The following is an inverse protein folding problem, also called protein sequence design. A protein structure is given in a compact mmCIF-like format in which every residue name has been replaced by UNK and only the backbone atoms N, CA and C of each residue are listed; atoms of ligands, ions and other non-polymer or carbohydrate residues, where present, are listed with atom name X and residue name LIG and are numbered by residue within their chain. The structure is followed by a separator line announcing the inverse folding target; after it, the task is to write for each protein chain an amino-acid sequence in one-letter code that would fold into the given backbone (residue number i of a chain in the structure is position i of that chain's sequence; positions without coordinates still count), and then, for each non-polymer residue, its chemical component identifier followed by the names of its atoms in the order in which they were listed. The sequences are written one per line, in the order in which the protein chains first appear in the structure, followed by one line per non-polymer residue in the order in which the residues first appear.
data_IF_562953146608
#
_entry.id   IF_562953146608
#
_cell.length_a   1.000
_cell.length_b   1.000
_cell.length_c   1.000
_cell.angle_alpha   90.00
_cell.angle_beta   90.00
_cell.angle_gamma   90.00
#
_symmetry.space_group_name_H-M   'P 1'
#
loop_
_entity.id
_entity.type
_entity.pdbx_description
1 polymer ?
#
# COMPACT_ATOMS: atom_id res chain seq x y z
N UNK A 1 55.63 15.30 -55.29
CA UNK A 1 54.69 15.10 -54.40
C UNK A 1 53.71 15.68 -53.60
N UNK A 2 52.13 15.50 -53.62
CA UNK A 2 51.21 16.04 -53.55
C UNK A 2 50.92 14.91 -52.20
N UNK A 3 50.96 15.72 -51.15
CA UNK A 3 50.25 14.54 -49.90
C UNK A 3 48.60 14.15 -50.48
N UNK A 4 48.12 13.02 -49.91
CA UNK A 4 46.30 12.82 -50.25
C UNK A 4 45.66 13.27 -49.35
N UNK A 5 44.26 14.05 -49.25
CA UNK A 5 43.04 14.62 -48.20
C UNK A 5 43.03 13.20 -47.35
N UNK A 6 42.47 13.29 -46.34
CA UNK A 6 42.12 11.89 -45.64
C UNK A 6 40.50 11.82 -45.62
N UNK A 7 39.66 11.06 -46.33
CA UNK A 7 38.68 10.23 -46.24
C UNK A 7 37.60 10.88 -45.41
N UNK A 8 36.49 11.45 -45.53
CA UNK A 8 35.26 11.85 -44.37
C UNK A 8 34.93 10.82 -43.47
N UNK A 9 34.29 10.55 -42.04
CA UNK A 9 33.73 9.78 -42.30
C UNK A 9 32.32 9.64 -42.18
N UNK A 10 31.53 8.52 -42.69
CA UNK A 10 30.09 8.63 -43.23
C UNK A 10 29.74 8.95 -41.82
N UNK A 11 28.46 9.94 -40.83
CA UNK A 11 27.75 9.79 -39.60
C UNK A 11 27.28 8.35 -38.97
N UNK A 12 27.19 7.76 -38.29
CA UNK A 12 26.05 7.10 -37.34
C UNK A 12 25.11 7.44 -37.54
N UNK A 13 24.32 6.32 -37.89
CA UNK A 13 23.17 6.62 -38.28
C UNK A 13 22.28 6.58 -36.34
N UNK A 14 21.98 7.32 -36.12
CA UNK A 14 20.93 7.61 -34.94
C UNK A 14 19.78 6.74 -34.66
N UNK A 15 20.29 5.19 -34.37
CA UNK A 15 18.66 4.39 -33.88
C UNK A 15 17.91 5.08 -33.22
N UNK A 16 16.98 5.21 -33.48
CA UNK A 16 15.42 5.78 -32.77
C UNK A 16 14.80 4.36 -31.81
N UNK A 17 15.36 4.60 -31.06
CA UNK A 17 15.01 3.81 -29.99
C UNK A 17 13.24 3.33 -29.39
N UNK A 18 12.43 2.70 -30.26
CA UNK A 18 11.62 2.73 -30.39
C UNK A 18 10.97 2.73 -28.54
N UNK A 19 10.03 3.55 -28.58
CA UNK A 19 9.33 3.25 -26.70
C UNK A 19 8.69 2.28 -26.68
N UNK A 20 8.84 1.52 -26.16
CA UNK A 20 8.20 0.30 -25.32
C UNK A 20 7.09 0.74 -24.82
N UNK A 21 5.85 0.26 -25.49
CA UNK A 21 4.50 0.77 -24.87
C UNK A 21 4.59 0.03 -23.01
N UNK A 22 4.37 1.18 -22.06
CA UNK A 22 3.75 1.02 -21.06
C UNK A 22 3.14 -0.59 -21.11
N UNK A 23 3.32 -1.78 -20.05
CA UNK A 23 2.37 -2.48 -19.57
C UNK A 23 1.25 -2.21 -19.28
N UNK A 24 0.09 -2.35 -19.89
CA UNK A 24 -1.38 -1.77 -19.45
C UNK A 24 -1.66 -2.87 -18.53
N UNK A 25 -2.15 -2.22 -17.07
CA UNK A 25 -2.16 -2.62 -15.89
C UNK A 25 -3.04 -4.05 -16.22
N UNK A 26 -2.77 -5.03 -15.94
CA UNK A 26 -3.62 -6.20 -15.80
C UNK A 26 -4.33 -6.35 -14.39
N UNK A 27 -5.65 -6.32 -15.30
CA UNK A 27 -6.97 -6.31 -14.15
C UNK A 27 -6.72 -8.13 -12.95
N UNK A 28 -5.35 -8.41 -12.73
CA UNK A 28 -5.55 -9.43 -12.10
C UNK A 28 -6.05 -9.21 -10.41
N UNK A 29 -6.87 -10.37 -10.31
CA UNK A 29 -7.13 -10.25 -8.90
C UNK A 29 -6.19 -10.17 -8.11
N UNK A 30 -5.62 -9.14 -7.04
CA UNK A 30 -4.99 -9.00 -6.20
C UNK A 30 -4.37 -10.36 -5.70
N UNK A 31 -3.20 -10.89 -5.95
CA UNK A 31 -2.72 -12.71 -4.80
C UNK A 31 -2.24 -12.06 -3.99
N UNK A 32 -1.61 -10.49 -3.52
CA UNK A 32 -0.41 -10.12 -2.47
C UNK A 32 -1.25 -8.77 -2.68
N UNK A 33 -1.64 -8.11 -1.53
CA UNK A 33 -1.76 -6.15 -1.59
C UNK A 33 -1.31 -6.15 0.20
N UNK A 34 -1.19 -4.55 0.67
CA UNK A 34 -1.47 -4.24 1.54
C UNK A 34 -2.41 -3.86 2.38
N UNK A 35 -2.90 -4.07 3.06
CA UNK A 35 -4.24 -3.46 3.89
C UNK A 35 -3.96 -2.02 4.69
N UNK A 36 -4.08 -0.98 5.05
CA UNK A 36 -4.34 -0.22 5.33
C UNK A 36 -5.23 0.18 6.88
N UNK A 37 -5.30 0.53 7.80
CA UNK A 37 -5.61 0.83 9.30
C UNK A 37 -7.16 0.99 8.94
N UNK A 38 -7.75 1.43 8.08
CA UNK A 38 -8.93 2.35 7.69
C UNK A 38 -9.76 1.59 7.28
N UNK A 39 -9.63 0.20 6.44
CA UNK A 39 -9.89 -0.53 6.06
C UNK A 39 -10.29 -2.34 7.14
N UNK A 40 -9.44 -2.50 7.67
CA UNK A 40 -9.21 -3.00 9.03
C UNK A 40 -9.93 -2.75 10.11
N UNK A 41 -10.12 -0.97 10.36
CA UNK A 41 -11.12 -0.63 11.03
C UNK A 41 -13.06 -1.12 10.93
N UNK A 42 -12.68 -0.69 9.53
CA UNK A 42 -14.52 -1.79 9.08
C UNK A 42 -14.63 -2.84 9.35
N UNK A 43 -13.34 -3.55 8.79
CA UNK A 43 -13.76 -4.91 9.56
C UNK A 43 -14.50 -5.30 11.18
N UNK A 44 -13.61 -4.41 11.81
CA UNK A 44 -14.07 -4.76 13.66
C UNK A 44 -15.27 -3.74 13.73
N UNK A 45 -15.39 -2.55 13.40
CA UNK A 45 -16.52 -1.49 13.61
C UNK A 45 -17.73 -1.75 12.15
N UNK A 46 -18.56 -2.73 12.46
CA UNK A 46 -18.89 -2.97 10.98
C UNK A 46 -20.17 -1.91 10.75
N UNK A 47 -20.57 -0.74 11.51
CA UNK A 47 -21.41 0.52 11.19
C UNK A 47 -20.24 1.54 10.12
N UNK A 48 -18.71 0.70 9.80
CA UNK A 48 -17.88 1.58 8.83
C UNK A 48 -18.14 0.47 7.68
N UNK A 49 -18.50 -0.64 7.48
CA UNK A 49 -18.46 -1.52 6.73
C UNK A 49 -19.00 -0.90 5.46
N UNK A 50 -18.15 -1.13 4.07
CA UNK A 50 -18.84 -1.14 2.56
C UNK A 50 -18.51 -1.83 1.50
N UNK A 51 -18.86 -2.12 0.70
CA UNK A 51 -18.60 -3.56 0.01
C UNK A 51 -17.06 -3.41 -0.67
N UNK A 52 -16.46 -2.15 -0.20
CA UNK A 52 -14.68 -2.81 -0.71
C UNK A 52 -14.51 -3.26 0.40
N UNK A 53 -14.70 -2.88 1.71
CA UNK A 53 -13.93 -3.64 2.68
C UNK A 53 -14.28 -4.94 3.03
N UNK A 54 -15.79 -5.11 2.62
CA UNK A 54 -15.95 -6.72 2.64
C UNK A 54 -15.32 -7.30 1.36
N UNK A 55 -15.35 -7.05 0.53
CA UNK A 55 -14.14 -7.81 -0.76
C UNK A 55 -12.78 -8.39 -0.40
N UNK A 56 -12.50 -6.97 0.57
CA UNK A 56 -10.97 -6.81 0.90
C UNK A 56 -10.48 -7.92 2.33
N UNK A 57 -12.23 -7.53 2.93
CA UNK A 57 -11.80 -9.13 4.62
C UNK A 57 -12.10 -10.38 3.37
N UNK A 58 -12.44 -10.46 2.64
CA UNK A 58 -12.71 -11.97 2.18
C UNK A 58 -11.56 -12.14 0.97
N UNK A 59 -10.62 -10.96 0.88
CA UNK A 59 -9.50 -11.65 0.14
C UNK A 59 -8.69 -12.00 1.25
N UNK A 60 -8.37 -11.83 1.89
CA UNK A 60 -7.16 -12.05 3.04
C UNK A 60 -7.50 -13.87 3.51
N UNK A 61 -8.75 -15.00 2.75
CA UNK A 61 -8.77 -15.84 2.69
C UNK A 61 -7.76 -16.79 1.90
N UNK A 62 -7.66 -16.11 0.95
CA UNK A 62 -6.70 -16.40 -0.25
C UNK A 62 -5.37 -15.47 -0.93
N UNK A 63 -5.70 -14.10 -0.73
CA UNK A 63 -4.84 -13.78 -1.10
C UNK A 63 -3.38 -13.27 0.40
N UNK A 64 -2.18 -13.25 0.19
CA UNK A 64 -0.82 -12.77 1.04
C UNK A 64 -1.51 -11.03 1.37
N UNK A 65 -1.68 -11.21 2.73
CA UNK A 65 -2.12 -9.73 3.00
C UNK A 65 -1.41 -9.26 3.84
N UNK A 66 -0.54 -7.85 3.66
CA UNK A 66 0.91 -7.59 4.06
C UNK A 66 0.12 -5.92 5.79
N UNK A 67 0.28 -5.89 6.28
CA UNK A 67 0.33 -4.62 7.28
C UNK A 67 1.99 -4.44 7.54
N UNK A 68 2.31 -3.24 8.02
CA UNK A 68 3.26 -2.50 8.87
C UNK A 68 3.18 -3.65 10.42
N UNK A 69 3.87 -3.31 10.99
CA UNK A 69 4.50 -3.50 12.56
C UNK A 69 3.43 -2.36 13.28
N UNK A 70 3.64 -1.59 13.08
CA UNK A 70 2.86 -0.10 13.09
C UNK A 70 0.98 -0.41 13.34
N UNK A 71 0.63 -1.84 11.90
CA UNK A 71 -1.02 -1.33 12.42
C UNK A 71 -1.37 -2.38 13.47
N UNK A 72 -0.81 -3.20 14.42
CA UNK A 72 -0.80 -3.87 15.79
C UNK A 72 -1.11 -2.51 16.86
N UNK A 73 -0.54 -1.68 16.53
CA UNK A 73 -0.90 -0.65 17.79
C UNK A 73 -1.84 0.66 17.23
N UNK A 74 -2.06 0.41 16.03
CA UNK A 74 -3.57 1.17 15.67
C UNK A 74 -4.67 0.56 15.69
N UNK A 75 -4.68 -0.95 15.61
CA UNK A 75 -5.43 -1.84 16.10
C UNK A 75 -6.08 -1.61 17.68
N UNK A 76 -4.99 -1.80 18.16
CA UNK A 76 -5.00 -1.80 19.96
C UNK A 76 -5.77 -0.12 20.29
N UNK A 77 -5.02 0.49 19.61
CA UNK A 77 -6.09 1.98 19.90
C UNK A 77 -6.85 2.49 19.53
N UNK A 78 -7.26 1.61 18.24
CA UNK A 78 -8.63 1.72 17.91
C UNK A 78 -9.68 1.19 18.46
N UNK A 79 -9.32 -0.03 18.86
CA UNK A 79 -10.57 -0.86 20.14
C UNK A 79 -10.86 -0.20 21.56
N UNK A 80 -9.52 0.10 22.05
CA UNK A 80 -9.24 1.24 23.18
C UNK A 80 -10.41 2.45 23.39
N UNK A 81 -10.00 3.31 21.91
CA UNK A 81 -10.91 4.25 21.70
C UNK A 81 -12.17 4.11 21.65
N UNK A 82 -12.78 2.90 20.84
CA UNK A 82 -13.84 2.74 20.67
C UNK A 82 -14.85 2.48 21.90
N UNK A 83 -14.08 1.51 23.09
CA UNK A 83 -14.60 1.73 24.40
C UNK A 83 -14.73 2.87 25.04
N UNK A 84 -13.79 3.54 25.13
CA UNK A 84 -13.57 4.54 25.90
C UNK A 84 -14.95 6.11 25.45
N UNK A 85 -15.22 5.81 24.61
CA UNK A 85 -16.01 6.43 23.81
C UNK A 85 -17.69 5.63 24.33
N UNK A 86 -17.86 5.09 24.81
CA UNK A 86 -18.91 4.14 24.91
C UNK A 86 -19.41 3.23 23.51
N UNK A 87 -18.84 2.54 22.32
CA UNK A 87 -19.60 2.44 21.15
C UNK A 87 -19.52 0.83 20.88
N UNK A 88 -18.48 0.59 22.50
CA UNK A 88 -18.03 -1.29 22.70
C UNK A 88 -18.20 -0.94 24.34
N UNK A 89 -18.45 -2.02 24.75
CA UNK A 89 -17.83 -2.72 26.30
C UNK A 89 -16.84 -3.57 26.03
N UNK A 90 -16.33 -3.60 27.43
CA UNK A 90 -14.86 -4.30 27.87
C UNK A 90 -14.93 -5.79 26.84
N UNK A 91 -15.63 -6.44 27.00
CA UNK A 91 -15.89 -8.19 26.44
C UNK A 91 -16.12 -8.06 24.54
N UNK A 92 -16.52 -7.02 24.32
CA UNK A 92 -16.76 -6.86 22.87
C UNK A 92 -15.45 -6.05 22.16
N UNK A 93 -14.48 -5.65 23.31
CA UNK A 93 -13.23 -5.28 22.61
C UNK A 93 -12.29 -6.25 23.05
N UNK A 94 -12.30 -7.24 23.94
CA UNK A 94 -11.70 -8.12 23.83
C UNK A 94 -12.05 -9.26 22.76
N UNK A 95 -13.55 -9.58 22.71
CA UNK A 95 -13.66 -10.48 21.20
C UNK A 95 -12.88 -9.63 20.25
N UNK A 96 -13.50 -8.88 19.74
CA UNK A 96 -12.85 -8.00 18.19
C UNK A 96 -11.01 -7.93 18.49
N UNK A 97 -10.22 -8.07 20.05
CA UNK A 97 -8.61 -7.59 19.89
C UNK A 97 -8.90 -9.37 18.98
N UNK A 98 -9.44 -10.24 19.86
CA UNK A 98 -9.26 -11.84 19.33
C UNK A 98 -9.36 -11.76 18.08
N UNK A 99 -10.64 -11.49 17.55
CA UNK A 99 -10.82 -11.33 16.23
C UNK A 99 -9.60 -10.81 14.67
N UNK A 100 -9.42 -9.68 15.31
CA UNK A 100 -8.06 -9.36 14.83
C UNK A 100 -6.58 -10.11 14.73
N UNK A 101 -6.04 -10.05 16.04
CA UNK A 101 -5.28 -11.11 15.89
C UNK A 101 -5.70 -12.80 14.90
N UNK A 102 -6.85 -13.12 15.00
CA UNK A 102 -6.88 -14.41 14.23
C UNK A 102 -7.27 -13.95 12.80
N UNK A 103 -6.83 -12.75 12.16
CA UNK A 103 -6.34 -12.49 10.83
C UNK A 103 -5.68 -12.74 9.57
N UNK A 104 -5.80 -13.43 8.79
CA UNK A 104 -4.36 -14.15 8.19
C UNK A 104 -3.76 -13.15 7.82
N UNK A 105 -3.20 -12.16 8.26
CA UNK A 105 -2.02 -11.07 8.05
C UNK A 105 -0.80 -11.23 8.30
N UNK A 106 -0.07 -10.64 7.03
CA UNK A 106 1.48 -10.84 7.12
C UNK A 106 2.12 -9.61 7.78
N UNK A 107 2.49 -9.88 8.76
CA UNK A 107 2.91 -8.72 9.71
C UNK A 107 4.55 -7.97 9.36
N UNK A 108 4.67 -7.10 8.56
CA UNK A 108 6.48 -7.03 8.00
C UNK A 108 6.80 -6.28 9.25
N UNK A 109 7.86 -6.52 9.36
CA UNK A 109 8.37 -6.46 11.02
C UNK A 109 10.09 -6.06 10.50
N UNK A 110 10.34 -5.91 9.46
CA UNK A 110 11.67 -5.44 8.74
C UNK A 110 11.28 -3.83 8.80
N UNK A 111 12.83 -3.66 9.66
CA UNK A 111 12.78 -2.17 10.18
C UNK A 111 12.86 -1.10 8.66
N UNK A 112 12.06 0.35 9.07
CA UNK A 112 12.31 1.15 8.31
C UNK A 112 13.14 2.23 9.06
N UNK A 113 13.61 3.16 8.33
CA UNK A 113 14.57 4.26 8.88
C UNK A 113 13.89 5.55 9.27
N UNK A 114 13.73 5.95 10.05
CA UNK A 114 13.41 7.38 10.06
C UNK A 114 13.53 8.50 9.29
N UNK A 115 14.78 8.47 8.78
CA UNK A 115 14.79 9.72 7.16
C UNK A 115 13.90 9.28 5.92
N UNK A 116 13.66 7.83 5.95
CA UNK A 116 13.00 6.92 5.09
C UNK A 116 11.61 7.50 4.96
N UNK A 117 10.89 7.62 6.44
CA UNK A 117 9.63 7.80 6.54
C UNK A 117 9.53 8.78 6.55
N UNK A 118 9.99 9.94 7.02
CA UNK A 118 9.99 11.90 7.19
C UNK A 118 10.52 12.09 5.44
N UNK A 119 11.16 11.54 4.86
CA UNK A 119 11.39 12.32 3.74
C UNK A 119 10.07 11.74 2.97
N UNK A 120 8.82 10.15 2.86
CA UNK A 120 8.47 9.87 2.31
C UNK A 120 7.13 10.77 2.66
N UNK A 121 6.77 10.88 4.16
CA UNK A 121 5.64 11.60 4.67
C UNK A 121 5.88 13.14 3.58
N UNK A 122 6.67 14.12 3.96
CA UNK A 122 6.94 14.99 3.51
C UNK A 122 6.85 15.36 1.86
N UNK A 123 7.46 14.23 1.10
CA UNK A 123 6.74 14.44 -0.41
C UNK A 123 5.76 14.22 -0.43
N UNK A 124 4.68 13.35 0.37
CA UNK A 124 3.47 13.25 0.03
C UNK A 124 2.21 13.97 1.03
N UNK A 125 3.06 14.62 1.61
CA UNK A 125 1.94 15.56 2.88
C UNK A 125 1.03 14.38 4.26
N UNK A 126 2.21 12.85 3.93
CA UNK A 126 1.53 12.43 4.57
C UNK A 126 1.57 12.34 6.18
N UNK A 127 1.24 12.05 6.92
CA UNK A 127 1.36 11.31 8.08
C UNK A 127 2.54 9.98 8.25
N UNK A 128 3.52 10.45 9.19
CA UNK A 128 4.60 9.27 9.46
C UNK A 128 3.73 7.71 9.40
N UNK A 129 2.29 7.94 9.64
CA UNK A 129 1.55 6.35 9.90
C UNK A 129 1.28 5.66 8.28
N UNK A 130 0.65 6.83 7.49
CA UNK A 130 0.23 6.67 7.00
C UNK A 130 1.40 6.65 5.32
N UNK A 131 2.56 7.22 5.72
CA UNK A 131 3.81 6.86 5.46
C UNK A 131 4.34 5.42 5.23
N UNK A 132 4.09 4.70 6.44
CA UNK A 132 4.61 3.63 6.66
C UNK A 132 3.60 2.39 5.84
N UNK A 133 2.63 2.82 5.06
CA UNK A 133 1.54 1.72 4.48
C UNK A 133 2.14 2.07 3.15
N UNK A 134 2.86 3.20 2.61
CA UNK A 134 2.60 3.83 1.87
C UNK A 134 4.24 3.19 1.66
N UNK A 135 5.41 3.16 1.92
CA UNK A 135 6.59 2.40 1.84
C UNK A 135 6.79 1.04 1.98
N UNK A 136 6.02 0.04 2.54
CA UNK A 136 5.56 -1.01 2.48
C UNK A 136 5.38 -1.30 1.23
N UNK A 137 3.96 -1.08 0.77
CA UNK A 137 3.48 -0.97 -1.06
C UNK A 137 5.01 -0.76 -1.48
N UNK A 138 5.02 0.10 -1.64
CA UNK A 138 6.18 0.70 -2.54
C UNK A 138 7.63 -0.32 -2.60
N UNK A 139 8.22 -0.93 -1.17
CA UNK A 139 9.08 -1.88 -1.13
C UNK A 139 9.26 -3.20 -1.60
N UNK A 140 7.86 -3.16 -1.39
CA UNK A 140 7.53 -4.73 -1.86
C UNK A 140 6.48 -4.61 -3.08
N UNK A 141 6.68 -3.63 -4.17
CA UNK A 141 5.54 -3.58 -5.22
C UNK A 141 4.75 -3.91 -5.20
N UNK A 142 3.78 -4.10 -4.16
CA UNK A 142 2.19 -4.85 -4.03
C UNK A 142 1.22 -3.21 -4.01
N UNK A 143 0.11 -3.41 -4.54
CA UNK A 143 -1.25 -2.45 -4.75
C UNK A 143 -1.59 -2.24 -3.13
N UNK A 144 -2.03 -1.23 -2.18
CA UNK A 144 -2.75 -1.12 -1.55
C UNK A 144 -4.26 -0.64 -1.26
N UNK A 145 -4.96 -1.14 -0.06
CA UNK A 145 -6.24 -0.82 0.16
C UNK A 145 -6.25 0.04 1.03
N UNK A 146 -7.00 0.97 0.91
CA UNK A 146 -7.18 2.00 2.14
C UNK A 146 -8.39 2.87 1.78
N UNK A 147 -8.84 3.35 2.54
CA UNK A 147 -9.87 4.63 2.74
C UNK A 147 -9.40 5.88 2.92
N UNK A 148 -7.85 6.39 3.56
CA UNK A 148 -7.95 7.38 3.29
C UNK A 148 -7.84 8.62 2.46
N UNK A 149 -7.77 9.21 2.11
CA UNK A 149 -7.72 10.43 1.01
C UNK A 149 -6.43 10.68 0.83
N UNK A 150 -6.15 11.13 1.46
CA UNK A 150 -4.52 11.61 1.58
C UNK A 150 -3.53 10.21 1.32
N UNK A 151 -3.75 9.49 1.63
CA UNK A 151 -2.71 8.46 1.28
C UNK A 151 -3.50 7.57 -0.49
N UNK A 152 -4.69 7.88 -0.95
CA UNK A 152 -5.26 7.86 -1.88
C UNK A 152 -4.52 8.74 -2.82
N UNK A 153 -4.32 9.50 -2.87
CA UNK A 153 -3.74 10.82 -3.58
C UNK A 153 -1.95 10.77 -3.55
N UNK A 154 -1.35 9.71 -2.52
CA UNK A 154 -0.17 9.59 -2.57
C UNK A 154 0.43 8.67 -3.41
N UNK A 155 -0.42 7.53 -3.00
CA UNK A 155 -0.16 6.13 -3.68
C UNK A 155 -0.49 6.41 -5.94
N UNK A 156 -1.28 7.76 -6.02
CA UNK A 156 -1.46 8.04 -7.32
C UNK A 156 -0.12 8.48 -7.63
N UNK A 157 0.19 9.34 -6.75
CA UNK A 157 1.96 9.89 -7.48
C UNK A 157 2.48 9.49 -7.30
N UNK A 158 3.03 8.26 -6.04
CA UNK A 158 3.98 7.49 -6.12
C UNK A 158 3.65 6.25 -7.01
N UNK A 159 2.66 5.99 -8.30
CA UNK A 159 3.16 5.04 -8.87
C UNK A 159 2.09 3.29 -8.08
N UNK A 160 1.69 3.77 -7.09
CA UNK A 160 1.21 2.24 -5.95
C UNK A 160 -0.27 2.37 -6.65
N UNK A 161 -0.56 1.15 -7.25
CA UNK A 161 -1.73 0.76 -7.29
C UNK A 161 -2.81 0.89 -6.37
N UNK A 162 -3.97 1.04 -6.19
CA UNK A 162 -5.29 0.27 -5.40
C UNK A 162 -6.01 -1.19 -5.71
N UNK A 163 -5.90 -1.41 -4.65
CA UNK A 163 -5.69 -3.13 -4.56
C UNK A 163 -7.41 -3.39 -5.67
N UNK A 164 -6.98 -4.34 -5.88
CA UNK A 164 -8.29 -4.96 -7.12
C UNK A 164 -8.58 -6.23 -6.58
N UNK A 165 -9.47 -5.98 -5.42
CA UNK A 165 -10.47 -7.16 -4.68
C UNK A 165 -11.47 -7.72 -6.02
N UNK A 166 -11.49 -9.33 -5.31
CA UNK A 166 -12.87 -9.64 -6.20
C UNK A 166 -13.95 -9.55 -5.53
N UNK A 167 -15.37 -8.82 -6.22
CA UNK A 167 -16.46 -9.05 -5.73
C UNK A 167 -17.11 -10.50 -4.96
#
# INVERSE_FOLDING_TARGET
MTPRAPKAARPLATRLVAKEPSPKPFLTSATAFVVDASVSAAWLLRDESTPFTESALHATATADVWVPALWLLEMANLLQSAQRRGRIDGDKRAELAAAAAGLRLQVCREPVTLPTLDALAAEHGLTAYDACYLELALRRCLPLATLDRALLAAMRRSGVALATLPH
#
